data_IF_775060767500
#
_entry.id   IF_775060767500
#
_cell.length_a   1.000
_cell.length_b   1.000
_cell.length_c   1.000
_cell.angle_alpha   90.00
_cell.angle_beta   90.00
_cell.angle_gamma   90.00
#
_symmetry.space_group_name_H-M   'P 1'
#
loop_
_entity.id
_entity.type
_entity.pdbx_description
1 polymer ?
#
# COMPACT_ATOMS: atom_id res chain seq x y z
N UNK A 1 0.02 6.12 10.06
CA UNK A 1 1.47 4.87 10.12
C UNK A 1 2.34 5.50 11.38
N UNK A 2 2.05 6.37 11.79
CA UNK A 2 3.19 6.36 13.23
C UNK A 2 3.42 5.49 13.97
N UNK A 3 2.12 5.15 14.66
CA UNK A 3 1.83 4.56 15.69
C UNK A 3 3.10 2.87 15.08
N UNK A 4 2.77 2.85 14.44
CA UNK A 4 3.51 1.24 14.16
C UNK A 4 4.82 1.09 14.20
N UNK A 5 5.64 2.76 14.11
CA UNK A 5 7.20 2.78 14.32
C UNK A 5 7.22 2.45 15.81
N UNK A 6 5.71 2.62 16.81
CA UNK A 6 6.48 2.99 18.30
C UNK A 6 6.17 1.86 18.48
N UNK A 7 5.57 1.24 18.06
CA UNK A 7 5.39 -0.83 18.57
C UNK A 7 6.65 -1.80 18.29
N UNK A 8 7.61 -1.91 19.11
CA UNK A 8 9.06 -2.78 18.40
C UNK A 8 8.83 -3.60 17.91
N UNK A 9 8.50 -4.57 17.72
CA UNK A 9 7.84 -5.95 16.66
C UNK A 9 7.88 -5.04 15.52
N UNK A 10 6.66 -4.15 15.25
CA UNK A 10 6.45 -3.87 13.74
C UNK A 10 7.37 -3.11 13.52
N UNK A 11 8.25 -2.31 14.26
CA UNK A 11 8.92 -1.35 13.80
C UNK A 11 10.04 -2.00 13.26
N UNK A 12 10.70 -3.20 13.60
CA UNK A 12 11.62 -4.55 13.48
C UNK A 12 11.36 -5.14 12.42
N UNK A 13 9.88 -5.02 12.03
CA UNK A 13 9.56 -5.82 11.17
C UNK A 13 9.69 -4.60 9.47
N UNK A 14 8.99 -3.58 9.60
CA UNK A 14 9.52 -2.40 8.70
C UNK A 14 10.75 -2.49 8.30
N UNK A 15 11.73 -2.17 9.40
CA UNK A 15 13.13 -2.15 9.22
C UNK A 15 13.88 -3.38 8.39
N UNK A 16 13.60 -4.60 8.63
CA UNK A 16 13.81 -5.51 8.28
C UNK A 16 13.40 -5.74 6.14
N UNK A 17 12.19 -5.11 6.14
CA UNK A 17 11.62 -5.43 5.14
C UNK A 17 12.67 -4.07 3.88
N UNK A 18 12.51 -2.82 4.78
CA UNK A 18 13.36 -1.81 4.00
C UNK A 18 15.17 -1.85 3.80
N UNK A 19 15.54 -3.13 4.55
CA UNK A 19 17.28 -3.40 4.62
C UNK A 19 17.78 -3.55 3.18
N UNK A 20 16.47 -4.17 2.23
CA UNK A 20 16.62 -4.74 1.14
C UNK A 20 15.81 -4.54 -0.16
N UNK A 21 14.95 -3.68 0.44
CA UNK A 21 13.64 -3.38 -0.95
C UNK A 21 13.61 -1.52 -0.19
N UNK A 22 12.84 -0.97 -1.20
CA UNK A 22 12.22 0.26 -1.22
C UNK A 22 11.16 0.20 -0.44
N UNK A 23 10.82 0.39 0.79
CA UNK A 23 9.35 0.15 1.48
C UNK A 23 8.64 1.32 0.88
N UNK A 24 7.82 1.47 0.73
CA UNK A 24 6.66 2.57 0.01
C UNK A 24 5.33 1.72 1.03
N UNK A 25 5.44 2.99 2.12
CA UNK A 25 4.01 2.30 3.11
C UNK A 25 3.18 4.13 2.58
N UNK A 26 1.93 3.62 2.58
CA UNK A 26 1.13 4.65 2.81
C UNK A 26 -0.36 4.47 3.46
N UNK A 27 -0.89 5.60 3.75
CA UNK A 27 -2.39 5.68 4.66
C UNK A 27 -3.46 5.88 3.43
N UNK A 28 -4.48 4.64 3.60
CA UNK A 28 -5.39 4.59 2.26
C UNK A 28 -6.31 5.64 3.03
N UNK A 29 -6.92 6.31 1.59
CA UNK A 29 -8.02 7.20 1.18
C UNK A 29 -8.92 7.04 2.37
N UNK A 30 -8.90 7.78 3.07
CA UNK A 30 -9.89 8.52 4.18
C UNK A 30 -9.25 7.68 5.51
N UNK A 31 -8.14 7.24 5.81
CA UNK A 31 -7.59 6.39 6.98
C UNK A 31 -5.87 7.56 6.96
N UNK A 32 -5.91 7.15 8.53
CA UNK A 32 -4.78 7.79 8.86
C UNK A 32 -4.70 9.25 8.76
N UNK A 33 -3.41 9.77 7.91
CA UNK A 33 -2.97 11.23 7.62
C UNK A 33 -3.74 11.32 6.07
N UNK A 34 -4.16 10.47 5.82
CA UNK A 34 -4.98 10.70 4.14
C UNK A 34 -6.41 11.59 4.51
N UNK A 35 -6.59 12.42 3.38
CA UNK A 35 -7.57 13.28 3.34
C UNK A 35 -8.96 12.50 4.02
N UNK A 36 -9.69 12.95 4.69
CA UNK A 36 -11.42 12.35 4.83
C UNK A 36 -12.18 12.18 3.68
N UNK A 37 -12.19 10.84 3.71
CA UNK A 37 -13.42 10.82 2.44
C UNK A 37 -14.44 10.93 2.78
N UNK A 38 -14.92 11.56 1.70
CA UNK A 38 -16.66 12.33 2.29
C UNK A 38 -17.68 10.94 2.37
N UNK A 39 -17.23 9.67 1.17
CA UNK A 39 -17.95 8.94 0.52
C UNK A 39 -17.00 7.82 0.73
N UNK A 40 -17.73 6.42 0.65
CA UNK A 40 -17.06 4.98 0.89
C UNK A 40 -16.52 5.03 -0.96
N UNK A 41 -15.56 4.75 -0.35
CA UNK A 41 -14.60 4.86 -1.86
C UNK A 41 -14.64 3.21 -2.87
N UNK A 42 -15.26 3.34 -3.80
CA UNK A 42 -15.59 2.31 -4.65
C UNK A 42 -13.99 1.67 -5.06
N UNK A 43 -13.99 0.13 -5.64
CA UNK A 43 -12.54 -0.14 -5.71
C UNK A 43 -11.77 0.44 -6.34
N UNK A 44 -12.34 1.15 -7.98
CA UNK A 44 -11.55 1.42 -9.24
C UNK A 44 -11.23 2.21 -8.57
N UNK A 45 -11.54 3.37 -7.72
CA UNK A 45 -11.10 4.92 -6.85
C UNK A 45 -9.98 4.39 -6.09
N UNK A 46 -9.94 3.59 -5.43
CA UNK A 46 -8.66 3.07 -4.81
C UNK A 46 -7.61 2.32 -5.07
N UNK A 47 -7.89 1.33 -6.34
CA UNK A 47 -6.57 1.66 -7.43
C UNK A 47 -6.39 2.33 -8.30
N UNK A 48 -6.78 3.55 -8.26
CA UNK A 48 -6.32 4.36 -8.90
C UNK A 48 -5.43 5.46 -7.77
N UNK A 49 -5.84 5.17 -6.85
CA UNK A 49 -5.01 6.26 -5.29
C UNK A 49 -3.94 5.29 -5.13
N UNK A 50 -4.05 4.16 -5.53
CA UNK A 50 -2.69 3.04 -5.30
C UNK A 50 -1.31 3.57 -6.39
N UNK A 51 -2.02 3.46 -7.97
CA UNK A 51 -1.47 4.19 -8.86
C UNK A 51 -0.91 5.67 -9.26
N UNK A 52 -2.02 6.28 -7.96
CA UNK A 52 -1.33 8.01 -8.11
C UNK A 52 -0.45 7.95 -7.37
N UNK A 53 -0.30 6.91 -5.88
CA UNK A 53 1.04 7.23 -5.08
C UNK A 53 2.05 6.21 -5.69
N UNK A 54 2.23 5.48 -6.46
CA UNK A 54 3.11 4.40 -7.17
C UNK A 54 3.70 5.65 -8.08
N UNK A 55 3.32 6.52 -8.82
CA UNK A 55 3.13 7.53 -9.71
C UNK A 55 4.45 8.66 -9.19
N UNK A 56 3.46 9.08 -8.13
CA UNK A 56 4.46 10.34 -6.82
C UNK A 56 5.36 9.91 -6.69
N UNK A 57 6.01 9.00 -6.71
CA UNK A 57 7.19 8.32 -6.01
C UNK A 57 8.14 7.66 -6.89
N UNK A 58 7.97 7.21 -8.21
CA UNK A 58 8.38 6.99 -9.40
C UNK A 58 8.32 5.61 -9.14
N UNK A 59 7.81 4.60 -8.92
CA UNK A 59 7.32 3.11 -8.36
C UNK A 59 6.71 2.70 -9.51
N UNK A 60 7.47 2.25 -10.75
CA UNK A 60 6.62 1.70 -12.19
C UNK A 60 6.10 0.67 -11.95
N UNK A 61 6.57 -0.63 -11.26
CA UNK A 61 6.41 -1.70 -10.77
C UNK A 61 7.04 -2.05 -9.29
N UNK A 62 5.30 -2.74 -8.24
CA UNK A 62 6.04 -2.91 -7.49
C UNK A 62 6.06 -4.35 -6.66
N UNK A 63 6.23 -4.96 -5.69
CA UNK A 63 5.46 -6.06 -4.71
C UNK A 63 4.56 -5.54 -3.83
N UNK A 64 3.44 -6.23 -4.18
CA UNK A 64 2.34 -5.80 -2.87
C UNK A 64 2.12 -6.70 -1.79
N UNK A 65 2.32 -6.09 -0.48
CA UNK A 65 2.16 -6.55 1.03
C UNK A 65 0.22 -6.29 1.02
N UNK A 66 -0.21 -7.02 1.24
CA UNK A 66 -1.47 -6.64 1.55
C UNK A 66 -2.19 -7.08 3.11
N UNK A 67 -2.47 -6.61 3.86
CA UNK A 67 -2.84 -7.40 5.51
C UNK A 67 -4.36 -7.03 5.80
N UNK A 68 -5.35 -7.54 6.25
CA UNK A 68 -6.95 -7.74 6.19
C UNK A 68 -7.60 -6.59 4.72
N UNK A 69 -8.13 -5.71 5.22
CA UNK A 69 -8.74 -4.81 4.17
C UNK A 69 -7.68 -4.51 2.88
N UNK A 70 -6.49 -4.55 3.08
CA UNK A 70 -5.64 -4.24 1.97
C UNK A 70 -5.32 -5.09 1.13
N UNK A 71 -5.32 -6.74 1.34
CA UNK A 71 -5.39 -8.12 1.20
C UNK A 71 -6.35 -8.12 -0.10
N UNK A 72 -7.59 -7.41 -0.10
CA UNK A 72 -8.24 -7.33 -1.29
C UNK A 72 -8.02 -6.46 -1.92
N UNK A 73 -7.99 -5.68 -1.42
CA UNK A 73 -7.47 -4.05 -2.67
C UNK A 73 -5.92 -4.72 -3.20
N UNK A 74 -5.11 -5.17 -2.80
CA UNK A 74 -3.82 -6.06 -3.19
C UNK A 74 -3.74 -6.63 -4.43
N UNK A 75 -5.20 -7.61 -4.25
CA UNK A 75 -5.29 -8.80 -5.21
C UNK A 75 -5.88 -8.12 -6.38
N UNK A 76 -6.81 -7.12 -6.30
CA UNK A 76 -8.15 -6.34 -7.07
C UNK A 76 -6.87 -5.75 -8.16
N UNK A 77 -5.53 -5.34 -7.50
CA UNK A 77 -4.37 -4.89 -8.45
C UNK A 77 -3.93 -5.26 -8.76
N UNK A 78 -2.76 -6.63 -8.25
CA UNK A 78 -2.57 -7.27 -9.07
C UNK A 78 -3.15 -8.20 -10.15
N UNK A 79 -4.11 -8.07 -10.05
CA UNK A 79 -5.51 -9.06 -10.97
C UNK A 79 -5.40 -7.58 -12.45
N UNK A 80 -5.63 -6.34 -12.21
CA UNK A 80 -6.21 -5.48 -12.85
C UNK A 80 -5.13 -4.79 -13.80
N UNK A 81 -3.98 -4.69 -12.92
CA UNK A 81 -2.51 -4.23 -13.48
C UNK A 81 -1.00 -4.99 -13.49
N UNK A 82 -1.25 -6.21 -13.60
CA UNK A 82 -0.37 -7.53 -13.49
C UNK A 82 1.39 -6.73 -14.00
N UNK A 83 1.72 -5.71 -15.14
CA UNK A 83 1.75 -5.13 -15.35
C UNK A 83 3.19 -4.10 -14.37
N UNK A 84 2.36 -3.27 -13.57
CA UNK A 84 2.50 -2.92 -12.65
C UNK A 84 2.80 -3.33 -11.16
N UNK A 85 2.81 -4.91 -11.18
CA UNK A 85 2.71 -6.10 -10.17
C UNK A 85 4.13 -7.10 -10.29
N UNK A 86 4.99 -7.18 -9.51
CA UNK A 86 5.93 -8.54 -9.55
C UNK A 86 5.80 -9.25 -8.76
N UNK A 87 4.95 -9.42 -7.60
CA UNK A 87 4.53 -10.24 -6.53
C UNK A 87 3.19 -9.83 -5.88
N UNK A 88 2.53 -10.57 -5.19
CA UNK A 88 1.50 -10.28 -4.00
C UNK A 88 1.99 -10.99 -2.88
N UNK A 89 1.33 -10.61 -1.67
CA UNK A 89 1.99 -11.41 -0.63
C UNK A 89 0.72 -10.95 0.07
N UNK A 90 -0.35 -11.88 1.20
CA UNK A 90 -1.37 -12.14 2.01
C UNK A 90 -1.24 -11.93 2.90
#
# INVERSE_FOLDING_TARGET
MELFWEEPSYARFLKRLASFSRLILFDKRGTGSSDRAAEIPIIEQQIDDLTSVMDSVGSERAALLGASEGGSLCTLFAATLPERTSALIL
#
